data_IF_460914008408
#
_entry.id   IF_460914008408
#
_cell.length_a   1.000
_cell.length_b   1.000
_cell.length_c   1.000
_cell.angle_alpha   90.00
_cell.angle_beta   90.00
_cell.angle_gamma   90.00
#
_symmetry.space_group_name_H-M   'P 1'
#
loop_
_entity.id
_entity.type
_entity.pdbx_description
1 polymer ?
#
# COMPACT_ATOMS: atom_id res chain seq x y z
N UNK A 1 -6.89 6.58 6.59
CA UNK A 1 -6.00 5.35 7.28
C UNK A 1 -6.60 5.46 8.64
N UNK A 2 -6.71 4.58 9.49
CA UNK A 2 -6.46 4.02 10.98
C UNK A 2 -5.97 3.39 11.05
N UNK A 3 -4.72 3.50 11.99
CA UNK A 3 -3.50 2.26 12.47
C UNK A 3 -3.23 2.65 13.42
N UNK A 4 -2.94 1.80 14.30
CA UNK A 4 -1.62 2.17 15.58
C UNK A 4 -0.54 1.75 15.13
N UNK A 5 -0.08 2.83 14.20
CA UNK A 5 1.94 2.18 13.52
C UNK A 5 2.26 2.71 15.07
N UNK A 6 3.49 1.28 14.82
CA UNK A 6 5.15 1.25 15.59
C UNK A 6 5.52 1.23 14.49
N UNK A 7 7.02 1.86 15.25
CA UNK A 7 8.07 1.78 14.41
C UNK A 7 8.92 0.18 14.32
N UNK A 8 8.35 -0.57 13.19
CA UNK A 8 8.78 -1.90 13.25
C UNK A 8 8.77 -1.90 11.28
N UNK A 9 9.66 -3.12 10.63
CA UNK A 9 9.18 -3.43 9.33
C UNK A 9 7.54 -3.67 9.21
N UNK A 10 7.41 -4.35 10.03
CA UNK A 10 6.00 -5.08 9.61
C UNK A 10 5.00 -4.00 9.06
N UNK A 11 5.19 -2.81 10.16
CA UNK A 11 4.60 -1.86 10.57
C UNK A 11 4.58 -1.00 9.09
N UNK A 12 5.91 -0.87 8.50
CA UNK A 12 6.22 -0.08 7.75
C UNK A 12 5.68 -0.58 6.66
N UNK A 13 5.89 -2.25 5.75
CA UNK A 13 4.84 -2.82 5.16
C UNK A 13 3.46 -3.15 5.04
N UNK A 14 2.57 -2.48 5.85
CA UNK A 14 1.25 -2.05 6.79
C UNK A 14 0.69 -0.74 6.14
N UNK A 15 1.51 0.36 6.36
CA UNK A 15 1.47 1.27 6.09
C UNK A 15 1.55 1.54 4.53
N UNK A 16 2.03 0.58 3.74
CA UNK A 16 2.14 0.42 1.99
C UNK A 16 1.07 0.55 1.69
N UNK A 17 0.43 -0.96 2.40
CA UNK A 17 -0.64 -1.84 2.01
C UNK A 17 -1.99 -0.74 2.03
N UNK A 18 -1.90 -0.06 3.12
CA UNK A 18 -3.05 1.02 3.21
C UNK A 18 -2.95 1.99 2.52
N UNK A 19 -1.74 2.75 2.26
CA UNK A 19 -1.66 3.69 1.42
C UNK A 19 -1.78 3.23 0.03
N UNK A 20 -2.33 1.74 0.15
CA UNK A 20 -2.46 1.51 -1.62
C UNK A 20 -3.65 1.71 -1.88
N UNK A 21 -4.42 1.21 -0.66
CA UNK A 21 -6.07 1.44 -0.91
C UNK A 21 -6.63 2.92 -0.92
N UNK A 22 -5.63 3.94 0.02
CA UNK A 22 -5.70 5.69 0.11
C UNK A 22 -5.56 6.21 -1.51
N UNK A 23 -4.76 5.39 -2.16
CA UNK A 23 -3.99 5.70 -4.06
C UNK A 23 -5.27 5.18 -4.64
N UNK A 24 -6.00 3.97 -4.37
CA UNK A 24 -7.25 3.59 -5.35
C UNK A 24 -8.14 4.19 -5.40
N UNK A 25 -8.43 4.71 -3.77
CA UNK A 25 -9.72 5.71 -3.59
C UNK A 25 -9.83 6.97 -4.30
N UNK A 26 -7.86 7.42 -4.71
CA UNK A 26 -8.02 9.21 -5.25
C UNK A 26 -8.20 8.28 -6.80
N UNK A 27 -7.55 7.44 -7.47
CA UNK A 27 -7.94 6.79 -8.53
C UNK A 27 -9.70 7.25 -9.01
N UNK A 28 -10.35 6.85 -8.88
CA UNK A 28 -11.90 6.52 -8.85
C UNK A 28 -12.61 7.36 -8.33
N UNK A 29 -12.04 8.32 -7.67
CA UNK A 29 -12.60 9.70 -7.08
C UNK A 29 -13.86 10.41 -7.79
N UNK A 30 -13.65 10.56 -9.23
CA UNK A 30 -14.06 11.42 -9.73
C UNK A 30 -15.39 10.24 -10.35
N UNK A 31 -15.51 8.64 -10.34
CA UNK A 31 -16.36 7.92 -11.30
C UNK A 31 -18.02 8.07 -10.04
N UNK A 32 -19.17 7.89 -10.61
CA UNK A 32 -20.10 7.77 -10.09
C UNK A 32 -20.26 6.82 -8.86
N UNK A 33 -20.97 7.44 -7.62
CA UNK A 33 -20.70 6.30 -6.55
C UNK A 33 -20.63 5.05 -6.79
N UNK A 34 -21.73 4.37 -7.55
CA UNK A 34 -21.65 3.15 -7.72
C UNK A 34 -20.38 2.45 -8.17
N UNK A 35 -19.86 3.12 -8.85
CA UNK A 35 -18.64 2.75 -9.27
C UNK A 35 -17.29 3.21 -9.01
N UNK A 36 -17.17 3.76 -7.35
CA UNK A 36 -16.38 3.60 -6.62
C UNK A 36 -15.99 2.87 -5.92
N UNK A 37 -15.47 1.46 -6.64
CA UNK A 37 -14.98 0.45 -5.78
C UNK A 37 -13.74 -0.16 -6.71
N UNK A 38 -13.17 -1.09 -6.09
CA UNK A 38 -12.24 -2.20 -6.73
C UNK A 38 -13.13 -2.80 -7.96
N UNK A 39 -12.37 -3.42 -8.72
CA UNK A 39 -13.22 -4.09 -9.84
C UNK A 39 -14.16 -5.65 -9.16
N UNK A 40 -13.18 -6.17 -8.03
CA UNK A 40 -13.99 -7.07 -7.19
C UNK A 40 -13.06 -6.77 -5.40
N UNK A 41 -13.83 -7.46 -4.16
CA UNK A 41 -12.55 -7.52 -3.56
C UNK A 41 -11.52 -7.51 -3.44
N UNK A 42 -10.94 -8.26 -4.29
CA UNK A 42 -9.26 -8.76 -4.37
C UNK A 42 -8.99 -8.18 -5.42
N UNK A 43 -9.27 -6.84 -5.60
CA UNK A 43 -8.58 -5.96 -6.53
C UNK A 43 -7.99 -5.56 -5.76
N UNK A 44 -9.26 -4.64 -4.52
CA UNK A 44 -8.44 -3.85 -3.28
C UNK A 44 -7.38 -4.17 -2.77
N UNK A 45 -7.23 -5.12 -2.10
CA UNK A 45 -6.34 -5.99 -1.08
C UNK A 45 -5.01 -5.92 -2.29
N UNK A 46 -4.98 -6.63 -3.68
CA UNK A 46 -4.08 -7.14 -4.00
C UNK A 46 -3.29 -5.62 -4.68
N UNK A 47 -3.73 -4.29 -4.55
CA UNK A 47 -2.45 -2.76 -4.56
C UNK A 47 -2.40 -2.62 -3.71
N UNK A 48 -2.89 -3.24 -2.47
CA UNK A 48 -1.76 -2.74 -1.29
C UNK A 48 -0.97 -3.70 -1.27
N UNK A 49 -0.96 -4.86 -1.25
CA UNK A 49 0.05 -5.96 -1.20
C UNK A 49 1.47 -6.11 -2.30
N UNK A 50 0.85 -5.69 -3.80
CA UNK A 50 2.02 -5.20 -4.83
C UNK A 50 2.86 -4.37 -4.33
N UNK A 51 2.50 -2.78 -3.47
CA UNK A 51 3.39 -1.72 -3.00
C UNK A 51 4.20 -2.82 -1.94
N UNK A 52 3.23 -3.23 -1.18
CA UNK A 52 4.32 -3.99 0.16
C UNK A 52 5.65 -4.70 -0.43
N UNK A 53 5.30 -5.71 -1.64
CA UNK A 53 5.96 -6.68 -2.35
C UNK A 53 7.04 -5.64 -2.97
N UNK A 54 7.14 -4.73 -3.34
CA UNK A 54 8.57 -3.98 -3.79
C UNK A 54 8.89 -2.84 -2.72
N UNK A 55 8.71 -2.45 -1.47
CA UNK A 55 8.88 -2.19 -0.67
C UNK A 55 9.67 -3.46 0.20
N UNK A 56 9.42 -4.29 0.50
CA UNK A 56 10.23 -5.20 1.14
C UNK A 56 11.45 -5.94 0.30
N UNK A 57 11.92 -5.91 -1.04
CA UNK A 57 12.99 -6.13 -1.81
C UNK A 57 14.14 -4.96 -0.91
N UNK A 58 15.25 -5.90 -0.52
CA UNK A 58 16.32 -5.65 -0.56
C UNK A 58 16.99 -4.39 -1.23
N UNK A 59 16.72 -4.57 -2.67
CA UNK A 59 17.19 -3.31 -3.27
C UNK A 59 16.74 -2.21 -3.15
N UNK A 60 15.54 -2.28 -2.69
CA UNK A 60 14.39 -0.86 -2.69
C UNK A 60 14.71 -0.38 -0.88
N UNK A 61 15.30 -1.34 0.14
CA UNK A 61 15.08 -1.37 1.43
C UNK A 61 17.08 -0.26 1.46
N UNK A 62 17.46 -0.90 0.80
CA UNK A 62 19.18 -0.74 0.74
C UNK A 62 19.21 0.63 -0.47
N UNK A 63 18.06 1.38 -0.99
CA UNK A 63 18.04 2.81 -2.00
C UNK A 63 17.27 3.48 -0.80
N UNK A 64 16.70 3.66 0.03
CA UNK A 64 15.96 4.22 1.23
C UNK A 64 17.11 4.42 2.84
N UNK A 65 18.39 3.53 2.78
CA UNK A 65 18.82 3.39 3.70
C UNK A 65 18.50 3.05 4.82
N UNK A 66 17.62 1.20 4.49
CA UNK A 66 17.14 0.63 5.46
C UNK A 66 18.37 -0.71 5.85
N UNK A 67 18.93 -0.68 5.10
CA UNK A 67 19.95 -2.00 4.36
C UNK A 67 21.26 -1.57 4.11
N UNK A 68 21.87 -2.24 4.96
CA UNK A 68 23.92 -1.29 4.02
C UNK A 68 24.16 -1.73 2.85
N UNK A 69 24.13 -3.12 2.76
CA UNK A 69 24.23 -3.48 1.36
C UNK A 69 23.42 -4.82 1.21
#
# INVERSE_FOLDING_TARGET
>A
IKQCTTVTMEQLFTVHHEMGHVEYYLQYKDQPVSYRGGANPGFHEAIGDVLSLSVSTPKHLHTIGLLDQ
#
